data_IF_251388767753
#
_entry.id   IF_251388767753
#
_cell.length_a   1.000
_cell.length_b   1.000
_cell.length_c   1.000
_cell.angle_alpha   90.00
_cell.angle_beta   90.00
_cell.angle_gamma   90.00
#
_symmetry.space_group_name_H-M   'P 1'
#
loop_
_entity.id
_entity.type
_entity.pdbx_description
1 polymer ?
#
# COMPACT_ATOMS: atom_id res chain seq x y z
N UNK A 1 24.68 5.73 -36.73
CA UNK A 1 23.54 6.58 -37.32
C UNK A 1 22.75 6.68 -35.60
N UNK A 2 22.23 7.67 -34.78
CA UNK A 2 21.63 7.74 -33.61
C UNK A 2 19.86 7.54 -33.79
N UNK A 3 19.10 6.47 -33.67
CA UNK A 3 17.56 6.61 -33.48
C UNK A 3 17.60 7.37 -32.37
N UNK A 4 17.05 8.67 -32.41
CA UNK A 4 16.51 9.49 -31.86
C UNK A 4 14.87 8.90 -32.18
N UNK A 5 14.47 8.01 -31.54
CA UNK A 5 12.93 8.06 -31.27
C UNK A 5 12.72 8.92 -30.06
N UNK A 6 11.75 9.72 -30.33
CA UNK A 6 10.96 10.38 -29.79
C UNK A 6 10.03 9.49 -28.12
N UNK A 7 10.89 9.73 -27.20
CA UNK A 7 10.34 9.63 -26.20
C UNK A 7 9.88 11.24 -25.59
N UNK A 8 8.78 11.83 -26.04
CA UNK A 8 8.59 12.94 -24.70
C UNK A 8 6.92 13.21 -25.34
N UNK A 9 6.12 12.19 -25.31
CA UNK A 9 4.64 12.20 -25.10
C UNK A 9 4.65 12.50 -23.85
N UNK A 10 4.24 13.73 -23.33
CA UNK A 10 3.83 13.90 -22.09
C UNK A 10 2.69 13.08 -21.61
N UNK A 11 2.61 13.25 -19.98
CA UNK A 11 1.62 12.64 -19.22
C UNK A 11 -0.01 12.04 -20.21
N UNK A 12 -0.77 11.27 -20.30
CA UNK A 12 -2.14 11.49 -20.65
C UNK A 12 -2.85 12.52 -20.15
N UNK A 13 -3.50 13.09 -21.17
CA UNK A 13 -3.99 14.58 -21.29
C UNK A 13 -5.75 13.83 -20.25
N UNK A 14 -5.85 14.99 -19.11
CA UNK A 14 -7.27 14.00 -18.27
C UNK A 14 -8.63 14.15 -19.09
N UNK A 15 -9.07 13.16 -18.62
CA UNK A 15 -10.54 13.19 -19.71
C UNK A 15 -11.82 13.02 -18.59
N UNK A 16 -12.40 13.54 -19.08
CA UNK A 16 -14.19 13.68 -18.25
C UNK A 16 -14.10 14.26 -17.32
N UNK A 17 -14.39 13.33 -15.93
CA UNK A 17 -14.25 13.92 -14.35
C UNK A 17 -12.96 14.69 -13.71
N UNK A 18 -12.07 13.47 -14.56
CA UNK A 18 -10.23 13.89 -14.51
C UNK A 18 -10.22 15.79 -14.27
N UNK A 19 -10.66 16.43 -15.40
CA UNK A 19 -10.92 17.73 -15.54
C UNK A 19 -10.88 18.53 -14.81
N UNK A 20 -11.88 17.97 -13.66
CA UNK A 20 -12.56 18.59 -12.84
C UNK A 20 -11.62 18.46 -11.50
N UNK A 21 -10.82 17.80 -11.42
CA UNK A 21 -10.41 17.38 -10.41
C UNK A 21 -9.12 18.59 -10.42
N UNK A 22 -8.73 19.15 -11.73
CA UNK A 22 -7.75 20.02 -12.10
C UNK A 22 -7.89 21.56 -11.21
N UNK A 23 -9.65 21.71 -11.46
CA UNK A 23 -10.00 23.12 -10.92
C UNK A 23 -10.68 23.28 -9.85
N UNK A 24 -10.60 21.99 -8.82
CA UNK A 24 -10.82 22.43 -7.39
C UNK A 24 -10.05 23.29 -6.24
N UNK A 25 -10.46 23.76 -5.48
CA UNK A 25 -9.77 24.87 -5.35
C UNK A 25 -8.17 24.91 -4.64
N UNK A 26 -7.49 25.58 -4.52
CA UNK A 26 -6.14 25.50 -3.65
C UNK A 26 -6.67 25.91 -2.45
N UNK A 27 -7.24 25.27 -2.06
CA UNK A 27 -7.04 25.24 -0.10
C UNK A 27 -7.91 24.39 0.01
N UNK A 28 -7.78 24.48 1.23
CA UNK A 28 -8.28 22.81 1.96
C UNK A 28 -7.99 20.92 1.27
N UNK A 29 -9.28 20.68 1.81
CA UNK A 29 -8.87 19.03 1.83
C UNK A 29 -10.12 18.87 0.95
N UNK A 30 -9.14 17.93 -0.23
CA UNK A 30 -9.56 17.01 -1.18
C UNK A 30 -10.06 15.77 -0.91
N UNK A 31 -10.52 14.55 -1.23
CA UNK A 31 -10.49 13.25 -1.24
C UNK A 31 -10.90 12.88 -3.04
N UNK A 32 -10.08 12.37 -3.70
CA UNK A 32 -10.38 11.46 -4.83
C UNK A 32 -10.37 10.12 -4.89
N UNK A 33 -11.64 9.40 -4.86
CA UNK A 33 -11.06 7.79 -4.76
C UNK A 33 -11.60 7.38 -5.81
N UNK A 34 -10.91 6.23 -6.48
CA UNK A 34 -11.18 5.36 -7.53
C UNK A 34 -10.65 4.13 -7.56
N UNK A 35 -11.16 3.82 -8.62
CA UNK A 35 -10.51 1.75 -8.55
C UNK A 35 -9.49 1.92 -9.50
N UNK A 36 -8.40 0.77 -9.52
CA UNK A 36 -7.56 0.33 -10.22
C UNK A 36 -7.49 0.86 -11.63
N UNK A 37 -6.63 1.49 -12.23
CA UNK A 37 -6.45 2.12 -13.87
C UNK A 37 -7.61 3.39 -13.96
N UNK A 38 -7.90 3.62 -12.89
CA UNK A 38 -9.13 5.19 -13.17
C UNK A 38 -7.78 6.23 -13.49
N UNK A 39 -6.54 6.07 -13.20
CA UNK A 39 -5.57 7.03 -13.65
C UNK A 39 -5.53 8.06 -12.52
N UNK A 40 -5.60 7.55 -11.03
CA UNK A 40 -5.20 8.78 -9.72
C UNK A 40 -3.79 8.81 -9.89
N UNK A 41 -2.76 8.57 -9.97
CA UNK A 41 -1.22 8.29 -10.20
C UNK A 41 -1.19 9.81 -10.94
N UNK A 42 -1.58 9.80 -12.24
CA UNK A 42 -1.73 10.68 -13.55
C UNK A 42 -2.41 12.10 -12.87
N UNK A 43 -3.22 11.97 -12.51
CA UNK A 43 -3.79 12.72 -11.93
C UNK A 43 -3.34 13.92 -10.64
N UNK A 44 -2.52 12.64 -9.91
CA UNK A 44 -1.99 13.64 -8.83
C UNK A 44 -0.38 14.48 -9.36
N UNK A 45 -0.04 13.92 -10.53
CA UNK A 45 0.85 14.50 -11.42
C UNK A 45 0.60 15.77 -11.92
N UNK A 46 -0.61 15.44 -12.22
CA UNK A 46 -1.75 17.18 -12.94
C UNK A 46 -1.43 17.74 -11.79
N UNK A 47 -2.17 17.45 -11.01
CA UNK A 47 -2.67 18.47 -9.88
C UNK A 47 -1.82 18.91 -8.98
N UNK A 48 -0.39 18.41 -8.69
CA UNK A 48 1.17 19.12 -8.53
C UNK A 48 1.61 19.89 -9.22
N UNK A 49 1.39 19.60 -10.57
CA UNK A 49 2.31 20.74 -11.28
C UNK A 49 0.89 22.04 -11.82
N UNK A 50 -0.27 21.63 -11.46
CA UNK A 50 -1.07 23.12 -11.20
C UNK A 50 -1.14 23.30 -10.42
N UNK A 51 -1.27 23.11 -8.91
CA UNK A 51 -0.83 23.65 -7.67
C UNK A 51 0.85 24.44 -7.44
N UNK A 52 1.51 24.06 -8.59
CA UNK A 52 2.51 24.83 -8.39
C UNK A 52 3.06 25.75 -9.68
N UNK A 53 2.37 25.73 -10.56
CA UNK A 53 1.80 26.95 -11.40
C UNK A 53 1.73 28.06 -11.11
N UNK A 54 2.71 29.40 -11.20
CA UNK A 54 2.69 30.61 -10.68
C UNK A 54 1.67 31.00 -10.99
N UNK A 55 0.88 30.63 -12.54
CA UNK A 55 -0.40 30.88 -13.17
C UNK A 55 -1.63 30.81 -12.39
N UNK A 56 -1.58 29.76 -11.58
CA UNK A 56 -2.86 29.27 -11.02
C UNK A 56 -3.14 29.98 -9.53
N UNK A 57 -4.06 30.78 -9.37
CA UNK A 57 -4.63 31.17 -7.90
C UNK A 57 -4.46 30.45 -7.32
N UNK A 58 -3.36 30.73 -5.92
CA UNK A 58 -3.31 30.50 -4.79
C UNK A 58 -2.38 29.29 -4.93
N UNK A 59 -0.89 29.56 -5.82
CA UNK A 59 0.06 28.70 -6.58
C UNK A 59 0.92 29.00 -5.25
N UNK A 60 1.82 27.32 -5.29
CA UNK A 60 2.56 27.27 -4.35
C UNK A 60 3.86 26.06 -4.15
N UNK A 61 5.02 25.56 -3.40
CA UNK A 61 5.73 24.96 -3.30
C UNK A 61 4.92 23.53 -2.58
N UNK A 62 4.86 22.25 -3.50
CA UNK A 62 3.98 21.09 -3.65
C UNK A 62 4.82 20.33 -2.62
N UNK A 63 4.21 19.44 -2.22
CA UNK A 63 5.07 18.12 -2.28
C UNK A 63 3.84 17.02 -2.17
N UNK A 64 4.65 15.98 -3.60
CA UNK A 64 3.93 14.74 -4.15
C UNK A 64 4.69 13.87 -3.48
N UNK A 65 3.76 13.05 -2.38
CA UNK A 65 4.03 12.17 -1.48
C UNK A 65 3.11 10.86 -1.80
N UNK A 66 4.35 9.66 -1.72
CA UNK A 66 3.44 8.55 -1.20
C UNK A 66 4.12 7.31 -0.71
N UNK A 67 3.48 6.17 -0.48
CA UNK A 67 4.08 5.44 0.58
C UNK A 67 5.54 4.50 0.27
N UNK A 68 4.79 4.34 -1.26
CA UNK A 68 6.26 3.55 -2.20
C UNK A 68 7.05 3.94 -2.26
N UNK A 69 8.93 3.88 -2.04
CA UNK A 69 10.02 4.18 -3.13
C UNK A 69 9.76 3.91 -4.25
N UNK A 70 9.54 2.85 -5.30
CA UNK A 70 9.10 2.51 -6.33
C UNK A 70 8.63 3.55 -7.09
N UNK A 71 7.30 3.96 -6.41
CA UNK A 71 6.58 4.55 -6.91
C UNK A 71 7.27 5.78 -7.36
N UNK A 72 7.65 6.94 -6.71
CA UNK A 72 8.73 7.95 -6.49
C UNK A 72 9.77 7.65 -7.51
N UNK A 73 10.49 6.56 -7.59
CA UNK A 73 11.48 6.41 -9.07
C UNK A 73 10.21 6.53 -10.39
N UNK A 74 9.21 5.87 -10.29
CA UNK A 74 8.20 6.27 -11.30
C UNK A 74 7.65 7.68 -11.69
N UNK A 75 7.65 8.33 -10.39
CA UNK A 75 7.29 9.79 -10.46
C UNK A 75 8.30 10.86 -11.26
N UNK A 76 9.21 10.11 -10.68
CA UNK A 76 10.67 11.32 -11.21
C UNK A 76 10.89 10.76 -12.26
N UNK A 77 11.06 9.48 -13.05
CA UNK A 77 10.74 9.70 -14.41
C UNK A 77 9.97 10.15 -15.75
N UNK A 78 9.02 10.17 -15.04
CA UNK A 78 7.79 11.02 -15.95
C UNK A 78 7.68 12.39 -15.49
N UNK A 79 8.53 12.66 -14.66
CA UNK A 79 8.65 14.53 -14.24
C UNK A 79 8.72 15.33 -15.41
N UNK A 80 7.57 16.36 -15.52
CA UNK A 80 7.64 16.88 -17.15
C UNK A 80 8.20 18.69 -16.26
N UNK A 81 9.34 18.97 -17.33
CA UNK A 81 9.27 20.55 -16.83
C UNK A 81 8.90 21.51 -15.64
N UNK A 82 7.53 21.20 -15.81
CA UNK A 82 6.21 21.99 -15.08
C UNK A 82 6.28 21.85 -13.39
N UNK A 83 7.11 20.45 -12.85
CA UNK A 83 7.42 20.05 -11.93
C UNK A 83 8.64 21.06 -11.17
N UNK A 84 9.24 22.02 -11.45
CA UNK A 84 9.85 22.85 -10.95
C UNK A 84 10.00 23.43 -9.70
N UNK A 85 8.70 23.19 -9.08
CA UNK A 85 8.27 23.36 -7.58
C UNK A 85 7.68 22.47 -7.05
N UNK A 86 7.78 21.66 -7.34
CA UNK A 86 7.69 19.89 -6.43
C UNK A 86 8.58 19.43 -6.47
N UNK A 87 8.14 19.28 -4.90
CA UNK A 87 8.93 18.03 -4.42
C UNK A 87 8.18 16.42 -4.41
N UNK A 88 8.96 15.24 -4.83
CA UNK A 88 8.19 14.44 -4.88
C UNK A 88 9.33 13.13 -4.11
N UNK A 89 8.53 12.70 -3.42
CA UNK A 89 8.87 11.42 -1.76
C UNK A 89 8.52 10.80 -1.68
N UNK A 90 8.83 9.59 -1.07
CA UNK A 90 7.87 9.08 0.01
C UNK A 90 7.58 9.40 1.21
N UNK A 91 6.90 8.92 2.11
CA UNK A 91 5.96 9.70 3.00
C UNK A 91 7.78 9.57 4.44
N UNK A 92 8.25 8.44 4.27
CA UNK A 92 9.35 8.14 5.42
C UNK A 92 10.51 9.09 4.73
N UNK A 93 10.77 9.09 3.77
CA UNK A 93 12.06 10.09 3.46
C UNK A 93 11.34 11.94 4.03
N UNK A 94 10.30 12.12 4.14
CA UNK A 94 9.85 13.11 3.87
C UNK A 94 9.71 13.43 5.97
N UNK A 95 8.91 12.39 6.50
CA UNK A 95 9.32 12.55 7.99
C UNK A 95 11.26 12.62 8.33
N UNK A 96 11.61 11.64 8.07
CA UNK A 96 12.96 11.54 9.14
C UNK A 96 13.48 13.18 8.13
N UNK A 97 13.38 13.61 7.24
CA UNK A 97 13.97 14.98 6.67
C UNK A 97 13.21 15.92 7.56
N UNK A 98 12.36 15.99 7.72
CA UNK A 98 11.65 17.21 8.77
C UNK A 98 12.20 16.94 10.02
N UNK A 99 12.17 15.93 10.41
CA UNK A 99 12.68 15.59 11.92
C UNK A 99 14.16 15.94 12.25
N UNK A 100 14.88 15.72 11.03
CA UNK A 100 16.50 15.78 10.64
C UNK A 100 17.05 17.62 10.77
N UNK A 101 15.81 18.15 10.04
CA UNK A 101 15.91 19.71 10.11
C UNK A 101 15.69 20.34 11.52
N UNK A 102 15.30 20.07 12.28
CA UNK A 102 14.34 20.12 13.55
C UNK A 102 15.86 19.32 14.57
N UNK A 103 17.03 19.22 14.22
CA UNK A 103 17.65 18.64 14.96
C UNK A 103 17.08 17.19 16.34
N UNK A 104 16.10 16.49 15.83
CA UNK A 104 15.14 15.45 16.49
C UNK A 104 15.58 14.24 15.84
N UNK A 105 16.45 14.15 15.01
CA UNK A 105 16.76 13.00 14.37
C UNK A 105 17.99 12.59 14.07
N UNK A 106 19.07 11.34 14.42
CA UNK A 106 20.66 11.56 13.95
C UNK A 106 19.90 10.46 12.86
N UNK A 107 21.33 9.86 12.23
CA UNK A 107 21.56 8.69 11.33
C UNK A 107 20.95 7.16 11.89
N UNK A 108 21.24 6.87 13.11
CA UNK A 108 20.87 5.74 13.66
C UNK A 108 19.74 5.63 14.59
N UNK A 109 18.93 6.97 14.42
CA UNK A 109 17.88 7.00 15.42
C UNK A 109 16.89 5.98 15.18
N UNK A 110 16.66 5.42 14.15
CA UNK A 110 15.63 4.31 13.89
C UNK A 110 16.06 2.83 14.89
N UNK A 111 14.70 3.05 15.33
CA UNK A 111 14.92 0.94 15.60
C UNK A 111 14.27 0.05 15.02
N UNK A 112 14.80 -0.48 13.95
CA UNK A 112 14.25 -1.60 13.86
C UNK A 112 14.60 -3.35 13.60
N UNK A 113 13.83 -4.34 12.93
CA UNK A 113 14.65 -5.33 12.41
C UNK A 113 14.66 -5.72 14.40
N UNK A 114 15.27 -7.30 14.27
CA UNK A 114 16.18 -7.74 15.62
C UNK A 114 16.33 -6.93 16.79
N UNK A 115 16.97 -6.07 16.78
CA UNK A 115 16.99 -4.60 18.02
C UNK A 115 15.78 -4.31 18.43
N UNK A 116 14.40 -4.16 17.16
CA UNK A 116 13.14 -3.72 18.24
C UNK A 116 12.58 -4.92 18.90
N UNK A 117 12.35 -5.58 17.88
CA UNK A 117 12.02 -7.33 18.81
C UNK A 117 12.60 -7.81 19.86
N UNK A 118 13.92 -7.33 20.42
CA UNK A 118 14.64 -7.91 21.41
C UNK A 118 14.28 -6.68 22.88
N UNK A 119 13.92 -5.48 22.33
CA UNK A 119 13.78 -4.36 23.01
C UNK A 119 12.22 -4.52 23.53
N UNK A 120 11.10 -5.08 22.60
CA UNK A 120 9.73 -5.38 22.79
C UNK A 120 9.91 -6.74 23.38
N UNK A 121 10.17 -7.82 23.41
CA UNK A 121 10.25 -8.74 24.56
C UNK A 121 11.06 -8.63 25.97
N UNK A 122 11.84 -7.67 25.61
CA UNK A 122 12.27 -6.90 27.17
C UNK A 122 11.37 -6.34 27.73
N UNK A 123 10.82 -5.24 27.36
CA UNK A 123 9.52 -4.76 27.66
C UNK A 123 8.81 -5.86 28.62
N UNK A 124 7.90 -6.80 27.28
CA UNK A 124 7.50 -7.63 27.97
C UNK A 124 7.92 -8.60 29.32
N UNK A 125 8.81 -8.96 29.32
CA UNK A 125 9.46 -9.52 30.62
C UNK A 125 9.73 -8.54 31.65
N UNK A 126 10.12 -7.27 31.44
CA UNK A 126 9.79 -6.97 32.86
C UNK A 126 8.73 -6.38 33.25
N UNK A 127 7.63 -6.16 32.15
CA UNK A 127 6.49 -6.17 32.91
C UNK A 127 5.91 -7.06 33.33
N UNK A 128 5.79 -8.59 33.19
CA UNK A 128 5.29 -9.97 33.19
C UNK A 128 5.89 -9.85 34.73
N UNK A 129 7.48 -9.46 35.10
CA UNK A 129 7.81 -9.72 36.28
C UNK A 129 6.53 -8.98 37.69
N UNK A 130 6.21 -7.82 36.80
CA UNK A 130 5.35 -6.73 37.69
C UNK A 130 3.62 -7.18 37.99
N UNK A 131 3.77 -7.73 36.79
CA UNK A 131 2.03 -8.34 36.51
C UNK A 131 1.42 -9.47 36.31
N UNK A 132 2.36 -10.04 36.30
CA UNK A 132 1.82 -11.66 35.76
C UNK A 132 0.78 -12.17 36.49
N UNK A 133 0.44 -11.70 37.74
CA UNK A 133 -0.08 -12.47 38.72
C UNK A 133 -1.85 -11.74 38.57
N UNK A 134 -2.02 -10.63 37.59
CA UNK A 134 -2.87 -10.05 37.37
C UNK A 134 -3.24 -10.28 35.93
N UNK A 135 -2.86 -10.79 35.24
CA UNK A 135 -2.90 -11.17 33.61
C UNK A 135 -2.07 -12.43 32.89
N UNK A 136 -2.40 -13.50 33.92
CA UNK A 136 -1.43 -14.90 33.43
C UNK A 136 -1.14 -14.82 31.74
N UNK A 137 -2.59 -15.09 31.18
CA UNK A 137 -3.23 -15.55 29.87
C UNK A 137 -2.78 -14.46 28.92
N UNK A 138 -2.22 -13.28 29.13
CA UNK A 138 -1.81 -11.89 28.53
C UNK A 138 -0.28 -12.11 27.95
N UNK A 139 0.24 -12.49 29.22
CA UNK A 139 2.15 -12.87 28.61
C UNK A 139 2.42 -14.42 28.03
N UNK A 140 0.98 -15.29 27.81
CA UNK A 140 1.45 -16.63 27.07
C UNK A 140 0.86 -16.56 25.57
N UNK A 141 0.59 -15.22 25.14
CA UNK A 141 0.58 -14.43 23.93
C UNK A 141 2.04 -14.14 23.13
N UNK A 142 2.32 -14.91 22.22
CA UNK A 142 3.25 -14.97 21.05
C UNK A 142 3.84 -13.31 20.99
N UNK A 143 5.45 -13.05 20.97
CA UNK A 143 5.61 -11.20 21.11
C UNK A 143 4.98 -10.85 19.67
N UNK A 144 4.65 -11.57 18.71
CA UNK A 144 3.75 -10.24 17.46
C UNK A 144 3.28 -10.10 18.03
N UNK A 145 1.66 -10.44 18.91
CA UNK A 145 1.08 -9.64 19.85
C UNK A 145 1.68 -8.71 19.86
N UNK A 146 2.22 -8.40 20.91
CA UNK A 146 2.68 -7.08 21.60
C UNK A 146 3.18 -6.17 20.73
N UNK A 147 4.29 -6.77 19.37
CA UNK A 147 4.91 -5.57 18.54
C UNK A 147 3.49 -5.54 17.75
N UNK A 148 2.27 -5.96 17.14
CA UNK A 148 1.34 -5.46 16.50
C UNK A 148 0.47 -4.33 17.25
N UNK A 149 0.21 -4.73 18.77
CA UNK A 149 -0.40 -3.63 19.29
C UNK A 149 0.14 -2.33 19.84
N UNK A 150 2.08 -2.61 19.70
CA UNK A 150 2.21 -1.36 19.61
C UNK A 150 2.33 -0.70 18.54
N UNK A 151 2.47 -1.53 17.37
CA UNK A 151 2.47 -0.59 15.81
C UNK A 151 0.67 0.06 15.97
N UNK A 152 -0.34 -0.83 16.45
CA UNK A 152 -1.81 -0.24 16.13
C UNK A 152 -1.74 0.88 16.58
N UNK A 153 -0.92 1.00 18.23
CA UNK A 153 -1.16 2.22 19.10
C UNK A 153 -0.76 3.29 18.60
N UNK A 154 1.04 3.30 17.72
CA UNK A 154 1.31 4.46 16.77
C UNK A 154 0.89 4.76 15.95
N UNK A 155 0.24 3.85 14.49
CA UNK A 155 -0.27 3.94 13.66
C UNK A 155 -1.62 5.07 13.77
N UNK A 156 -2.45 4.34 14.95
CA UNK A 156 -3.52 5.21 15.05
C UNK A 156 -3.74 6.62 16.09
N UNK A 157 -2.31 6.78 16.28
CA UNK A 157 -1.95 7.66 17.65
C UNK A 157 -2.50 7.52 18.83
N UNK A 158 -2.92 6.33 19.55
CA UNK A 158 -3.98 6.28 20.37
C UNK A 158 -2.84 6.49 21.85
N UNK A 159 -3.54 6.53 22.87
CA UNK A 159 -2.83 7.12 24.02
C UNK A 159 -4.07 6.78 25.17
N UNK A 160 -3.02 6.43 26.47
CA UNK A 160 -4.10 6.14 27.86
C UNK A 160 -5.79 5.65 27.65
N UNK A 161 -6.53 6.47 28.12
CA UNK A 161 -8.27 5.97 27.60
C UNK A 161 -8.56 5.97 26.28
N UNK A 162 -8.01 7.38 25.38
CA UNK A 162 -8.30 7.11 23.61
C UNK A 162 -8.15 5.20 23.50
N UNK A 163 -7.11 4.40 23.80
CA UNK A 163 -6.89 3.32 23.75
C UNK A 163 -7.99 2.51 24.63
N UNK A 164 -7.87 2.47 25.86
CA UNK A 164 -8.79 1.63 26.18
C UNK A 164 -10.01 1.71 25.70
N UNK A 165 -10.40 2.61 25.80
CA UNK A 165 -12.22 2.82 24.92
C UNK A 165 -12.23 2.49 23.55
N UNK A 166 -11.26 2.53 22.86
CA UNK A 166 -11.43 1.95 21.19
C UNK A 166 -11.76 0.96 20.64
N UNK A 167 -12.43 1.05 19.84
CA UNK A 167 -12.61 -0.14 18.72
C UNK A 167 -11.31 -0.58 18.24
N UNK A 168 -10.88 -1.67 18.16
CA UNK A 168 -9.85 -2.03 17.40
C UNK A 168 -10.37 -2.62 16.28
N UNK A 169 -10.49 -1.52 15.69
CA UNK A 169 -10.84 -2.13 14.24
C UNK A 169 -10.23 -3.18 13.40
N UNK A 170 -10.44 -3.85 12.34
CA UNK A 170 -9.28 -4.50 11.75
C UNK A 170 -8.33 -5.73 12.54
N UNK A 171 -8.75 -6.09 13.92
CA UNK A 171 -8.23 -6.61 14.74
C UNK A 171 -9.14 -7.48 14.49
N UNK A 172 -8.91 -9.38 14.31
CA UNK A 172 -10.10 -9.84 14.40
C UNK A 172 -9.49 -10.86 15.73
N UNK A 173 -9.17 -10.84 16.59
CA UNK A 173 -8.92 -11.40 17.74
C UNK A 173 -8.95 -10.10 18.79
N UNK A 174 -10.46 -10.47 19.61
CA UNK A 174 -11.00 -9.91 20.66
C UNK A 174 -9.73 -9.53 21.58
N UNK A 175 -9.66 -8.02 22.57
CA UNK A 175 -8.62 -8.07 23.32
C UNK A 175 -9.13 -7.26 24.33
N UNK A 176 -9.64 -7.75 25.84
CA UNK A 176 -10.16 -7.33 26.95
C UNK A 176 -9.88 -6.19 27.32
N UNK A 177 -10.46 -5.07 27.32
CA UNK A 177 -10.30 -3.68 27.82
C UNK A 177 -9.60 -3.45 28.61
N UNK A 178 -9.64 -4.49 29.86
CA UNK A 178 -9.27 -4.83 31.32
C UNK A 178 -7.72 -4.95 31.33
N UNK A 179 -7.26 -5.52 29.79
CA UNK A 179 -6.06 -5.81 30.07
C UNK A 179 -4.88 -4.61 29.13
N UNK A 180 -5.53 -3.92 28.62
CA UNK A 180 -5.00 -2.80 27.71
C UNK A 180 -3.99 -1.75 28.29
N UNK A 181 -4.47 -1.50 30.37
CA UNK A 181 -3.32 -0.46 31.18
C UNK A 181 -1.94 -1.53 30.87
N UNK A 182 -2.41 -2.66 30.98
CA UNK A 182 -1.21 -3.58 30.70
C UNK A 182 -0.10 -3.42 29.40
N UNK A 183 -0.94 -3.43 28.47
CA UNK A 183 -0.43 -3.24 27.49
C UNK A 183 0.59 -1.88 27.03
N UNK A 184 -0.40 -1.00 27.46
CA UNK A 184 0.44 0.72 27.20
C UNK A 184 1.52 0.52 28.54
N UNK A 185 1.55 -0.02 29.70
CA UNK A 185 2.61 -0.40 30.38
C UNK A 185 3.72 -1.38 29.35
N UNK A 186 3.58 -1.98 28.71
CA UNK A 186 4.44 -2.51 27.85
C UNK A 186 4.85 -1.71 26.61
N UNK A 187 4.13 -0.94 26.25
CA UNK A 187 4.61 0.09 25.31
C UNK A 187 5.80 1.17 25.59
N UNK A 188 4.99 1.71 26.67
CA UNK A 188 5.81 2.49 27.48
C UNK A 188 7.54 2.12 28.20
N UNK A 189 7.42 0.91 28.21
CA UNK A 189 8.21 0.53 28.66
C UNK A 189 9.30 -0.03 27.47
N UNK A 190 8.84 -0.17 26.31
CA UNK A 190 9.24 -0.24 25.58
C UNK A 190 10.04 1.11 25.14
N UNK A 191 9.37 2.03 24.76
CA UNK A 191 9.93 3.52 24.49
C UNK A 191 10.95 3.90 25.16
N UNK A 192 10.70 3.55 26.47
CA UNK A 192 12.37 3.96 27.19
C UNK A 192 13.24 2.85 27.44
N UNK A 193 12.97 1.80 27.07
CA UNK A 193 14.43 1.08 26.78
C UNK A 193 15.13 1.58 25.07
N UNK A 194 14.18 1.71 24.31
CA UNK A 194 14.47 1.97 23.02
C UNK A 194 15.19 3.46 23.38
N UNK A 195 14.75 4.47 23.77
CA UNK A 195 15.32 5.54 24.12
C UNK A 195 16.69 5.41 24.82
N UNK A 196 16.80 4.69 25.57
CA UNK A 196 17.86 4.52 26.59
C UNK A 196 18.76 3.95 25.57
N UNK A 197 18.49 3.80 24.80
CA UNK A 197 19.44 2.65 23.35
C UNK A 197 19.78 3.87 22.29
N UNK A 198 19.45 4.86 22.38
CA UNK A 198 19.66 6.38 21.49
C UNK A 198 18.84 5.91 19.95
N UNK A 199 17.58 5.42 20.36
CA UNK A 199 16.54 5.12 19.59
C UNK A 199 15.51 5.99 19.97
N UNK A 200 15.12 6.82 19.32
CA UNK A 200 14.38 8.19 19.48
C UNK A 200 12.81 7.44 18.79
N UNK A 201 13.11 6.49 17.36
CA UNK A 201 11.66 6.28 16.89
C UNK A 201 11.72 5.11 16.48
N UNK A 202 10.74 4.20 15.97
CA UNK A 202 10.86 3.20 14.93
C UNK A 202 9.90 3.76 13.36
N UNK A 203 9.44 2.62 13.24
CA UNK A 203 9.39 3.15 11.23
C UNK A 203 7.61 3.45 12.03
N UNK A 204 6.69 2.62 13.07
CA UNK A 204 5.86 3.44 13.45
C UNK A 204 4.95 4.90 14.09
N UNK A 205 5.98 5.09 14.67
CA UNK A 205 6.20 6.32 15.57
C UNK A 205 6.77 7.74 14.82
N UNK A 206 7.44 7.44 13.92
CA UNK A 206 8.16 8.49 13.22
C UNK A 206 7.02 9.90 13.17
N UNK A 207 5.94 9.36 13.14
CA UNK A 207 4.82 9.89 12.38
C UNK A 207 4.11 11.13 13.43
N UNK A 208 3.99 10.64 14.59
CA UNK A 208 4.09 10.88 15.80
C UNK A 208 4.60 11.99 16.29
N UNK A 209 6.34 11.89 16.29
CA UNK A 209 7.17 13.08 16.24
C UNK A 209 6.90 14.15 15.47
N UNK A 210 6.77 13.94 14.06
CA UNK A 210 6.31 15.00 13.05
C UNK A 210 5.33 15.66 13.70
N UNK A 211 4.25 15.28 14.20
CA UNK A 211 2.94 15.91 14.83
C UNK A 211 3.47 16.57 15.93
N UNK A 212 4.26 16.44 16.51
CA UNK A 212 4.47 16.87 17.92
C UNK A 212 5.46 18.50 17.42
N UNK A 213 6.63 18.29 16.59
CA UNK A 213 7.24 19.12 16.34
C UNK A 213 6.51 19.96 15.10
N UNK A 214 5.69 19.53 14.42
CA UNK A 214 4.89 20.73 13.71
C UNK A 214 3.75 21.49 14.56
N UNK A 215 3.48 20.82 15.83
CA UNK A 215 2.63 21.38 16.54
C UNK A 215 3.08 22.67 17.22
N UNK A 216 4.77 22.09 18.01
CA UNK A 216 5.26 23.54 18.26
C UNK A 216 5.92 24.58 17.43
N UNK A 217 5.77 23.62 16.39
CA UNK A 217 6.47 25.05 15.08
C UNK A 217 5.76 26.14 14.97
N UNK A 218 5.99 27.22 15.28
CA UNK A 218 5.61 28.77 14.75
C UNK A 218 5.80 29.30 13.36
N UNK A 219 7.27 28.12 12.42
CA UNK A 219 7.65 28.81 11.26
C UNK A 219 6.17 28.88 10.11
N UNK A 220 6.53 29.17 8.79
CA UNK A 220 6.41 28.99 7.70
C UNK A 220 6.35 27.41 7.27
N UNK A 221 5.28 26.88 6.78
CA UNK A 221 5.20 25.77 6.51
C UNK A 221 6.33 25.60 5.23
N UNK A 222 6.99 24.32 5.13
CA UNK A 222 7.57 24.25 3.79
C UNK A 222 7.24 23.95 2.14
N UNK A 223 6.09 23.58 2.78
CA UNK A 223 4.75 23.08 2.18
C UNK A 223 3.58 23.90 1.32
N UNK A 224 2.85 24.70 0.63
CA UNK A 224 2.22 25.18 0.78
C UNK A 224 0.60 23.90 0.17
N UNK A 225 1.25 23.03 -0.78
CA UNK A 225 0.01 21.98 -1.19
C UNK A 225 0.72 20.52 -0.41
N UNK A 226 0.13 19.91 -0.44
CA UNK A 226 0.22 18.06 -0.09
C UNK A 226 -0.42 17.68 -1.03
N UNK A 227 -0.63 16.66 -2.14
CA UNK A 227 -0.65 15.89 -2.73
C UNK A 227 -0.29 14.20 -2.51
N UNK A 228 -1.11 13.80 -2.09
CA UNK A 228 -0.57 12.46 -1.25
C UNK A 228 -1.01 11.19 -2.72
N UNK A 229 -0.70 10.45 -3.02
CA UNK A 229 -0.79 9.29 -3.90
C UNK A 229 -0.99 7.51 -3.59
N UNK A 230 -1.87 6.74 -3.71
CA UNK A 230 -1.88 5.70 -3.25
C UNK A 230 -1.98 5.87 -1.42
N UNK A 231 -2.93 6.60 -0.98
CA UNK A 231 -3.07 7.62 -0.08
C UNK A 231 -3.45 6.26 1.38
N UNK A 232 -4.45 5.21 0.52
CA UNK A 232 -4.93 4.16 1.42
C UNK A 232 -3.82 3.37 1.87
N UNK A 233 -2.28 3.58 1.54
CA UNK A 233 -1.24 2.73 2.48
C UNK A 233 -0.73 3.61 3.73
N UNK A 234 -1.31 5.01 4.03
CA UNK A 234 -0.84 5.42 5.10
C UNK A 234 -1.58 5.50 6.27
N UNK A 235 -1.02 5.71 7.07
CA UNK A 235 -1.73 5.47 8.75
C UNK A 235 -2.30 6.60 8.81
N UNK A 236 -3.44 6.56 9.75
CA UNK A 236 -4.34 7.91 10.46
C UNK A 236 -3.18 8.78 10.90
N UNK A 237 -2.05 8.54 11.59
CA UNK A 237 -0.58 9.11 12.09
C UNK A 237 -0.15 10.05 11.05
N UNK A 238 0.53 9.24 9.85
CA UNK A 238 0.65 10.21 8.68
C UNK A 238 0.06 10.90 8.44
N UNK A 239 -1.11 10.40 7.87
CA UNK A 239 -2.12 11.73 7.02
C UNK A 239 -2.24 12.80 7.67
N UNK A 240 -2.53 13.00 9.34
CA UNK A 240 -2.75 13.50 10.32
C UNK A 240 -1.07 14.89 10.44
N UNK A 241 0.12 14.00 10.41
CA UNK A 241 0.99 14.72 10.05
C UNK A 241 1.44 15.39 9.01
N UNK A 242 0.55 15.20 7.49
CA UNK A 242 1.07 15.40 6.21
C UNK A 242 -0.19 16.95 6.25
N UNK A 243 -1.49 16.36 6.83
CA UNK A 243 -2.79 18.13 7.86
C UNK A 243 -1.57 18.61 8.18
N UNK A 244 -0.76 18.50 9.47
CA UNK A 244 -0.74 19.36 10.28
C UNK A 244 1.12 20.15 9.07
N UNK A 245 1.46 19.16 8.23
CA UNK A 245 2.52 20.22 7.51
C UNK A 245 1.63 21.39 6.58
N UNK A 246 0.29 21.12 6.46
CA UNK A 246 0.11 22.02 5.62
C UNK A 246 -0.52 23.60 5.78
N UNK A 247 -0.31 24.89 5.64
CA UNK A 247 -0.73 26.30 5.89
C UNK A 247 -2.36 26.18 5.77
N UNK A 248 -2.99 27.45 7.07
CA UNK A 248 -4.11 27.15 6.71
C UNK A 248 -4.55 27.94 5.15
N UNK A 249 -3.76 28.43 4.51
CA UNK A 249 -4.35 28.88 3.39
C UNK A 249 -3.82 27.90 2.10
N UNK A 250 -3.61 27.00 2.55
CA UNK A 250 -2.61 26.10 1.45
C UNK A 250 -4.08 25.21 1.73
N UNK A 251 -3.68 23.76 0.91
CA UNK A 251 -4.51 22.45 0.51
C UNK A 251 -3.79 21.12 0.47
N UNK A 252 -4.45 20.04 0.65
CA UNK A 252 -4.41 18.45 0.82
C UNK A 252 -5.22 18.01 0.05
N UNK A 253 -4.68 17.25 -1.06
CA UNK A 253 -5.51 16.25 -1.71
C UNK A 253 -4.83 14.98 -2.07
N UNK A 254 -5.87 14.30 -1.51
CA UNK A 254 -5.99 12.34 -1.08
C UNK A 254 -6.09 12.13 -2.55
N UNK A 255 -5.60 11.82 -3.36
CA UNK A 255 -5.90 10.15 -4.06
C UNK A 255 -5.32 8.80 -3.40
N UNK A 256 -6.82 7.83 -3.71
CA UNK A 256 -6.40 6.68 -2.75
C UNK A 256 -7.13 5.62 -4.05
N UNK A 257 -7.37 4.16 -3.78
CA UNK A 257 -8.27 3.10 -4.02
C UNK A 257 -8.14 2.52 -3.07
N UNK A 258 -9.63 2.81 -2.20
CA UNK A 258 -9.69 1.59 -1.22
C UNK A 258 -9.80 0.30 -1.02
N UNK A 259 -10.46 -0.53 -2.40
CA UNK A 259 -10.35 -1.84 -2.56
C UNK A 259 -8.79 -2.23 -2.59
N UNK A 260 -8.05 -1.31 -2.49
CA UNK A 260 -6.58 -1.82 -2.38
C UNK A 260 -5.98 -1.61 -1.64
N UNK A 261 -6.71 -1.78 -0.54
CA UNK A 261 -5.64 -1.43 1.45
C UNK A 261 -5.21 -2.53 2.07
N UNK A 262 -4.31 -3.23 1.68
CA UNK A 262 -3.86 -4.59 1.65
C UNK A 262 -2.74 -4.51 3.19
N UNK A 263 -2.90 -3.08 4.08
CA UNK A 263 -2.09 -3.12 5.38
C UNK A 263 -3.10 -2.98 6.26
N UNK A 264 -4.48 -3.25 6.30
CA UNK A 264 -5.44 -3.33 7.36
C UNK A 264 -5.79 -2.16 7.56
N UNK A 265 -5.18 -1.07 7.16
CA UNK A 265 -5.97 0.14 8.32
C UNK A 265 -6.89 0.41 7.43
N UNK A 266 -7.82 0.67 8.00
CA UNK A 266 -9.11 1.42 7.80
C UNK A 266 -9.35 2.88 7.88
N UNK A 267 -8.74 3.78 7.16
CA UNK A 267 -8.61 5.30 7.10
C UNK A 267 -10.44 6.11 7.35
N UNK A 268 -10.28 6.75 8.70
CA UNK A 268 -11.15 7.44 8.84
C UNK A 268 -10.80 9.28 8.66
N UNK A 269 -11.73 9.42 7.69
CA UNK A 269 -11.20 11.09 7.52
C UNK A 269 -11.10 11.70 8.65
N UNK A 270 -12.03 12.05 9.44
CA UNK A 270 -12.17 12.55 11.14
C UNK A 270 -11.21 11.63 11.81
N UNK A 271 -10.64 10.51 12.09
CA UNK A 271 -9.57 10.71 12.33
C UNK A 271 -8.17 10.86 12.22
N UNK A 272 -8.18 10.82 10.55
CA UNK A 272 -6.66 11.08 9.96
C UNK A 272 -6.74 12.61 9.79
N UNK A 273 -7.45 13.75 10.65
CA UNK A 273 -7.65 15.07 10.28
C UNK A 273 -8.19 15.94 9.17
N UNK A 274 -8.34 14.75 8.09
CA UNK A 274 -9.01 15.09 7.08
C UNK A 274 -10.70 16.14 6.86
N UNK A 275 -10.61 16.99 6.81
CA UNK A 275 -11.87 17.70 6.93
C UNK A 275 -12.61 17.89 5.30
N UNK A 276 -12.94 16.96 4.80
CA UNK A 276 -13.69 16.44 3.77
C UNK A 276 -15.03 16.66 3.83
N UNK A 277 -15.40 17.82 2.70
CA UNK A 277 -16.50 18.52 2.36
C UNK A 277 -17.69 17.31 1.22
N UNK A 278 -16.77 16.92 0.56
CA UNK A 278 -16.85 16.30 -0.95
C UNK A 278 -15.94 14.79 -1.20
N UNK A 279 -16.14 13.92 -1.53
CA UNK A 279 -15.81 13.05 -2.41
C UNK A 279 -15.95 12.67 -3.89
N UNK A 280 -14.63 12.73 -4.46
CA UNK A 280 -14.77 12.60 -5.84
C UNK A 280 -14.58 11.39 -6.43
N UNK A 281 -15.29 11.01 -6.95
CA UNK A 281 -15.19 9.44 -7.65
C UNK A 281 -14.65 9.27 -9.03
N UNK A 282 -13.61 8.30 -8.92
CA UNK A 282 -13.29 8.06 -10.46
C UNK A 282 -13.65 6.98 -10.80
N UNK A 283 -14.89 6.55 -11.62
CA UNK A 283 -15.80 5.81 -11.72
C UNK A 283 -15.01 5.11 -12.96
N UNK A 284 -14.31 5.31 -14.07
CA UNK A 284 -14.03 5.11 -15.10
C UNK A 284 -12.42 3.80 -15.13
N UNK A 285 -12.43 2.71 -15.32
CA UNK A 285 -11.34 1.83 -15.42
C UNK A 285 -10.86 2.36 -16.86
N UNK A 286 -9.39 2.98 -17.71
CA UNK A 286 -8.76 3.20 -18.59
C UNK A 286 -7.23 2.08 -18.83
N UNK A 287 -7.44 1.22 -17.57
CA UNK A 287 -6.36 -0.13 -17.84
C UNK A 287 -6.57 -1.01 -18.25
N UNK A 288 -6.81 -1.84 -17.43
CA UNK A 288 -7.21 -3.09 -17.52
C UNK A 288 -8.82 -3.39 -18.57
N UNK A 289 -8.67 -4.45 -19.06
CA UNK A 289 -9.85 -4.94 -19.75
C UNK A 289 -10.83 -5.25 -19.17
N UNK A 290 -12.02 -4.89 -19.60
CA UNK A 290 -13.54 -5.35 -19.12
C UNK A 290 -13.61 -6.91 -18.55
N UNK A 291 -12.77 -7.33 -18.92
CA UNK A 291 -12.65 -9.03 -18.35
C UNK A 291 -12.10 -9.23 -16.65
N UNK A 292 -11.38 -8.36 -16.63
CA UNK A 292 -9.75 -8.93 -15.71
C UNK A 292 -10.65 -7.63 -14.53
N UNK A 293 -11.05 -6.47 -15.06
CA UNK A 293 -11.77 -5.40 -14.06
C UNK A 293 -13.10 -6.34 -13.69
N UNK A 294 -13.78 -6.97 -13.97
CA UNK A 294 -15.32 -7.85 -13.59
C UNK A 294 -14.85 -9.13 -12.82
N UNK A 295 -13.79 -9.46 -13.03
CA UNK A 295 -12.94 -10.17 -11.61
C UNK A 295 -12.50 -10.13 -10.64
N UNK A 296 -11.89 -8.87 -10.54
CA UNK A 296 -11.35 -7.76 -9.63
C UNK A 296 -12.44 -7.55 -8.93
N UNK A 297 -13.91 -6.85 -9.47
CA UNK A 297 -15.06 -6.89 -8.47
C UNK A 297 -15.48 -8.06 -7.64
N UNK A 298 -15.47 -8.61 -8.60
CA UNK A 298 -16.17 -10.23 -8.01
C UNK A 298 -15.43 -10.44 -6.96
N UNK A 299 -14.07 -10.67 -6.95
CA UNK A 299 -13.14 -10.90 -5.67
C UNK A 299 -13.17 -10.10 -4.14
N UNK A 300 -13.64 -8.28 -4.78
CA UNK A 300 -13.81 -6.94 -3.80
C UNK A 300 -15.02 -7.67 -3.28
N UNK A 301 -15.96 -8.36 -3.74
CA UNK A 301 -17.37 -8.57 -3.46
C UNK A 301 -17.66 -10.23 -2.75
N UNK A 302 -16.41 -10.43 -2.55
CA UNK A 302 -16.47 -11.63 -1.77
C UNK A 302 -16.85 -11.02 -0.25
N UNK A 303 -16.88 -12.33 0.56
CA UNK A 303 -17.42 -12.01 2.37
C UNK A 303 -15.95 -11.92 2.61
N UNK A 304 -15.43 -12.50 2.55
CA UNK A 304 -13.68 -12.83 3.00
C UNK A 304 -13.19 -11.48 2.72
N UNK A 305 -13.42 -10.60 1.60
CA UNK A 305 -12.92 -9.36 1.66
C UNK A 305 -13.34 -8.20 2.46
N UNK A 306 -14.70 -8.35 3.35
CA UNK A 306 -15.03 -7.22 3.96
C UNK A 306 -15.91 -6.16 3.97
N UNK A 307 -16.83 -5.51 4.51
CA UNK A 307 -16.66 -4.30 3.94
C UNK A 307 -15.91 -2.80 3.69
N UNK A 308 -15.50 -2.43 2.46
CA UNK A 308 -14.64 -1.28 2.21
C UNK A 308 -15.09 -0.13 2.40
N UNK A 309 -15.14 0.71 3.38
CA UNK A 309 -15.93 1.73 3.19
C UNK A 309 -15.47 2.71 2.13
N UNK A 310 -16.31 3.40 1.08
CA UNK A 310 -15.71 4.23 0.56
C UNK A 310 -15.46 3.60 -1.38
N UNK A 311 -15.34 2.24 -1.07
CA UNK A 311 -15.30 1.44 -2.41
C UNK A 311 -15.54 2.20 -3.26
N UNK A 312 -15.25 2.52 -5.08
CA UNK A 312 -16.04 3.26 -5.94
C UNK A 312 -16.05 2.19 -6.55
N UNK A 313 -17.14 2.03 -6.84
CA UNK A 313 -17.83 0.69 -8.59
C UNK A 313 -17.66 1.77 -9.36
N UNK A 314 -16.93 0.97 -10.84
CA UNK A 314 -16.57 1.46 -12.03
C UNK A 314 -17.78 1.52 -12.82
N UNK A 315 -18.05 2.56 -13.37
CA UNK A 315 -19.78 2.93 -14.03
C UNK A 315 -19.17 2.15 -15.64
N UNK A 316 -18.31 1.76 -16.11
CA UNK A 316 -18.14 1.12 -17.19
C UNK A 316 -16.55 0.61 -17.49
N UNK A 317 -16.54 -0.61 -18.48
CA UNK A 317 -15.48 -0.94 -18.58
C UNK A 317 -14.78 -0.71 -20.10
N UNK A 318 -13.67 -0.59 -20.34
CA UNK A 318 -13.11 -0.13 -21.79
C UNK A 318 -11.42 -0.61 -21.59
N UNK A 319 -10.83 -1.28 -22.53
CA UNK A 319 -11.13 -1.99 -23.63
C UNK A 319 -11.85 -3.22 -22.93
N UNK A 320 -12.82 -3.96 -24.00
CA UNK A 320 -12.55 -5.71 -24.03
C UNK A 320 -11.76 -6.20 -24.30
N UNK A 321 -10.84 -7.73 -23.81
CA UNK A 321 -9.59 -7.85 -23.89
C UNK A 321 -10.67 -9.92 -23.48
N UNK A 322 -9.29 -10.66 -23.96
CA UNK A 322 -9.13 -11.89 -23.51
C UNK A 322 -10.05 -12.14 -21.95
N UNK A 323 -10.72 -13.27 -22.15
CA UNK A 323 -11.22 -13.31 -20.51
C UNK A 323 -9.82 -13.98 -19.99
N UNK A 324 -9.66 -13.89 -18.63
CA UNK A 324 -8.67 -14.34 -17.58
C UNK A 324 -8.98 -15.75 -17.76
N UNK A 325 -7.81 -16.38 -17.71
CA UNK A 325 -7.24 -17.79 -17.35
C UNK A 325 -7.22 -18.48 -16.69
N UNK A 326 -7.62 -19.58 -15.88
CA UNK A 326 -7.42 -20.18 -14.79
C UNK A 326 -6.65 -21.93 -15.03
N UNK A 327 -5.14 -21.96 -15.21
CA UNK A 327 -4.99 -22.98 -15.77
C UNK A 327 -4.33 -24.25 -14.59
N UNK A 328 -5.02 -25.48 -14.87
CA UNK A 328 -5.52 -26.17 -13.75
C UNK A 328 -3.89 -27.31 -14.24
N UNK A 329 -3.00 -26.86 -13.51
CA UNK A 329 -1.72 -28.06 -13.80
C UNK A 329 -1.27 -29.06 -12.33
N UNK A 330 -1.21 -30.56 -13.09
CA UNK A 330 -0.78 -31.47 -12.03
C UNK A 330 -0.10 -31.76 -11.30
N UNK A 331 0.99 -30.67 -11.08
CA UNK A 331 2.05 -30.81 -9.98
C UNK A 331 2.91 -29.44 -10.40
N UNK A 332 3.66 -28.87 -9.38
CA UNK A 332 4.35 -27.87 -8.76
C UNK A 332 5.14 -27.44 -10.09
N UNK A 333 6.11 -28.97 -10.93
CA UNK A 333 6.96 -28.84 -11.87
C UNK A 333 6.10 -28.66 -13.09
N UNK A 334 5.05 -29.42 -13.61
CA UNK A 334 4.51 -28.68 -14.81
C UNK A 334 3.87 -27.65 -14.64
N UNK A 335 2.99 -26.50 -12.93
CA UNK A 335 2.70 -25.39 -13.33
C UNK A 335 4.36 -24.77 -13.77
N UNK A 336 5.65 -25.14 -13.01
CA UNK A 336 6.83 -24.39 -13.72
C UNK A 336 7.25 -24.07 -14.93
N UNK A 337 7.00 -24.91 -15.59
CA UNK A 337 7.54 -25.35 -16.92
C UNK A 337 6.25 -24.25 -17.58
N UNK A 338 5.54 -24.48 -17.77
CA UNK A 338 4.23 -23.64 -18.27
C UNK A 338 4.13 -22.39 -17.80
N UNK A 339 4.36 -21.61 -16.97
CA UNK A 339 4.75 -20.10 -16.09
C UNK A 339 5.97 -19.36 -16.74
N UNK A 340 7.09 -20.72 -16.79
CA UNK A 340 8.51 -20.41 -17.77
C UNK A 340 8.59 -20.22 -18.79
N UNK A 341 7.81 -20.90 -19.62
CA UNK A 341 7.51 -20.45 -20.81
C UNK A 341 6.61 -19.82 -21.57
N UNK A 342 5.59 -19.61 -20.81
CA UNK A 342 3.76 -18.72 -21.52
C UNK A 342 5.05 -17.06 -20.97
N UNK A 343 5.77 -16.81 -19.71
CA UNK A 343 6.08 -15.44 -19.48
C UNK A 343 7.26 -15.16 -20.55
N UNK A 344 8.24 -16.38 -21.21
CA UNK A 344 9.37 -15.95 -21.90
C UNK A 344 8.69 -15.43 -23.56
N UNK A 345 7.74 -16.39 -23.84
CA UNK A 345 6.86 -15.64 -25.06
C UNK A 345 5.88 -14.55 -24.55
N UNK A 346 5.72 -13.93 -23.99
CA UNK A 346 4.36 -12.90 -23.91
C UNK A 346 5.60 -11.33 -23.25
N UNK A 347 6.60 -11.93 -23.24
CA UNK A 347 7.72 -10.96 -22.31
C UNK A 347 8.35 -10.69 -23.82
N UNK A 348 8.20 -11.54 -25.24
CA UNK A 348 8.76 -10.95 -26.34
C UNK A 348 8.11 -9.72 -27.17
N UNK A 349 6.98 -9.41 -26.34
CA UNK A 349 5.93 -8.12 -26.92
C UNK A 349 5.65 -7.50 -25.96
N UNK A 350 5.64 -7.94 -24.69
CA UNK A 350 4.88 -6.76 -23.69
C UNK A 350 5.96 -7.12 -22.65
N UNK A 351 5.59 -6.13 -21.19
CA UNK A 351 5.53 -6.66 -20.15
C UNK A 351 5.16 -7.81 -18.82
N UNK A 352 5.37 -8.34 -18.54
CA UNK A 352 5.30 -9.43 -17.70
C UNK A 352 5.31 -9.76 -16.69
N UNK A 353 4.50 -9.59 -16.01
CA UNK A 353 4.56 -9.58 -14.13
C UNK A 353 4.05 -11.12 -13.75
N UNK A 354 5.21 -11.98 -13.28
CA UNK A 354 5.24 -13.41 -13.14
C UNK A 354 4.75 -13.27 -11.27
N UNK A 355 4.00 -13.35 -10.43
CA UNK A 355 3.35 -13.21 -9.43
C UNK A 355 3.06 -14.51 -8.52
N UNK A 356 3.53 -14.22 -6.97
CA UNK A 356 3.12 -15.48 -6.29
C UNK A 356 3.06 -14.92 -4.80
N UNK A 357 2.29 -15.88 -3.91
CA UNK A 357 2.32 -15.49 -2.53
C UNK A 357 3.20 -15.33 -1.79
N UNK A 358 4.17 -16.05 -2.10
CA UNK A 358 5.14 -16.02 -0.64
C UNK A 358 6.57 -16.04 -1.12
N UNK A 359 7.36 -15.40 -0.56
CA UNK A 359 8.80 -15.44 -1.08
C UNK A 359 9.55 -16.91 -1.34
N UNK A 360 9.20 -17.74 -0.41
CA UNK A 360 9.83 -19.01 -0.38
C UNK A 360 8.94 -19.92 -2.27
N UNK A 361 8.33 -19.32 -2.76
CA UNK A 361 7.84 -19.69 -4.16
C UNK A 361 8.53 -19.00 -5.69
N UNK A 362 9.50 -17.82 -4.88
CA UNK A 362 10.37 -17.45 -5.69
C UNK A 362 11.66 -17.84 -6.39
N UNK A 363 12.04 -19.03 -5.68
CA UNK A 363 13.08 -20.03 -5.58
C UNK A 363 12.67 -20.69 -7.39
N UNK A 364 11.56 -21.28 -7.41
CA UNK A 364 11.33 -21.80 -8.39
C UNK A 364 11.50 -21.47 -9.74
N UNK A 365 11.52 -19.92 -9.80
CA UNK A 365 11.69 -19.28 -10.67
C UNK A 365 12.91 -18.40 -10.92
N UNK A 366 13.71 -18.29 -10.07
CA UNK A 366 14.87 -17.67 -9.54
C UNK A 366 16.34 -17.91 -10.74
N UNK A 367 16.02 -19.24 -11.37
CA UNK A 367 17.11 -19.29 -12.27
C UNK A 367 16.73 -19.43 -14.03
N UNK A 368 15.60 -19.51 -14.09
CA UNK A 368 14.79 -19.12 -15.20
C UNK A 368 14.89 -17.86 -15.30
N UNK A 369 14.29 -16.98 -14.64
CA UNK A 369 14.11 -15.10 -15.02
C UNK A 369 15.43 -14.60 -14.62
N UNK A 370 16.81 -15.18 -14.20
CA UNK A 370 18.33 -14.84 -13.93
C UNK A 370 18.39 -13.20 -15.29
N UNK A 371 18.01 -13.41 -16.08
CA UNK A 371 17.87 -11.70 -16.84
C UNK A 371 16.60 -10.94 -16.71
N UNK A 372 15.96 -11.53 -16.26
CA UNK A 372 14.60 -10.09 -15.77
C UNK A 372 14.76 -9.62 -14.29
N UNK A 373 13.63 -8.50 -14.42
CA UNK A 373 13.77 -7.49 -13.39
C UNK A 373 13.03 -8.36 -12.06
N UNK A 374 13.47 -8.80 -10.29
CA UNK A 374 13.41 -9.30 -9.58
C UNK A 374 12.86 -8.64 -8.45
N UNK A 375 11.09 -8.35 -8.29
CA UNK A 375 10.31 -7.08 -7.87
C UNK A 375 10.76 -7.45 -6.30
N UNK A 376 11.01 -6.41 -5.88
CA UNK A 376 11.43 -6.04 -4.13
C UNK A 376 11.05 -4.77 -3.98
N UNK A 377 10.74 -4.43 -2.39
CA UNK A 377 9.99 -3.20 -1.64
C UNK A 377 11.46 -2.38 -1.88
N UNK A 378 12.57 -2.20 -2.43
CA UNK A 378 13.75 -1.64 -2.22
C UNK A 378 13.81 -0.89 -3.69
N UNK A 379 13.60 -1.31 -4.87
CA UNK A 379 13.82 -1.00 -6.25
C UNK A 379 14.32 0.45 -6.23
N UNK A 380 14.98 1.05 -6.70
CA UNK A 380 15.43 2.45 -7.30
C UNK A 380 15.00 2.59 -8.98
N UNK A 381 14.93 1.71 -9.51
CA UNK A 381 14.77 1.72 -10.80
C UNK A 381 13.67 0.88 -11.32
N UNK A 382 12.70 0.95 -12.16
CA UNK A 382 11.97 0.36 -12.82
C UNK A 382 12.09 0.73 -14.21
N UNK A 383 11.61 -0.48 -15.17
CA UNK A 383 11.47 -0.43 -16.55
C UNK A 383 10.79 -0.75 -17.02
N UNK A 384 9.57 0.07 -17.71
CA UNK A 384 7.86 -0.67 -17.92
C UNK A 384 8.07 -1.33 -19.23
N UNK A 385 9.35 -1.32 -19.92
CA UNK A 385 9.32 -2.45 -20.98
C UNK A 385 9.00 -3.62 -21.46
N UNK A 386 9.28 -4.18 -22.50
CA UNK A 386 9.45 -5.80 -22.85
C UNK A 386 10.22 -6.17 -21.52
N UNK A 387 9.81 -7.27 -21.10
CA UNK A 387 10.57 -8.18 -20.50
C UNK A 387 9.61 -8.39 -19.21
N UNK A 388 10.67 -9.29 -18.63
CA UNK A 388 10.24 -10.17 -17.41
C UNK A 388 10.31 -9.56 -15.72
N UNK A 389 9.27 -9.46 -14.85
CA UNK A 389 9.88 -8.94 -13.45
C UNK A 389 8.74 -9.94 -13.19
N UNK A 390 9.39 -10.24 -11.78
CA UNK A 390 9.03 -11.41 -10.99
C UNK A 390 9.58 -10.92 -9.87
N UNK A 391 7.94 -12.05 -8.44
CA UNK A 391 8.58 -11.87 -7.22
C UNK A 391 7.10 -11.88 -6.52
N UNK A 392 7.03 -11.55 -4.68
CA UNK A 392 5.46 -11.57 -4.73
C UNK A 392 4.42 -10.36 -5.48
N UNK A 393 3.33 -10.78 -4.92
CA UNK A 393 1.97 -9.91 -5.10
C UNK A 393 2.39 -8.80 -4.41
N UNK A 394 2.85 -8.73 -2.76
CA UNK A 394 3.19 -6.96 -2.63
C UNK A 394 4.32 -6.52 -3.12
N UNK A 395 5.33 -7.00 -3.51
CA UNK A 395 5.93 -6.14 -4.00
C UNK A 395 6.08 -5.96 -5.76
N UNK A 396 4.81 -6.31 -6.05
CA UNK A 396 3.77 -5.38 -7.35
C UNK A 396 3.30 -4.25 -7.13
N UNK A 397 2.80 -4.10 -5.93
CA UNK A 397 1.89 -3.04 -5.58
C UNK A 397 2.42 -1.65 -6.38
N UNK A 398 1.90 -0.82 -7.12
CA UNK A 398 2.39 -0.14 -7.88
C UNK A 398 2.44 -0.03 -8.93
N UNK A 399 2.85 -1.40 -9.47
CA UNK A 399 3.61 -1.56 -10.94
C UNK A 399 2.10 -2.10 -11.34
N UNK A 400 2.48 -1.80 -13.13
CA UNK A 400 1.36 -2.80 -14.25
C UNK A 400 2.07 -3.68 -14.90
N UNK A 401 1.56 -4.30 -15.88
CA UNK A 401 2.04 -5.47 -17.01
C UNK A 401 0.86 -5.26 -17.55
N UNK A 402 1.40 -5.46 -18.98
CA UNK A 402 0.79 -6.08 -20.32
C UNK A 402 0.24 -7.50 -20.01
N UNK A 403 1.08 -8.52 -19.70
CA UNK A 403 0.48 -9.95 -19.23
C UNK A 403 0.61 -9.85 -17.27
N UNK A 404 -0.25 -10.68 -16.46
CA UNK A 404 0.37 -11.30 -15.44
C UNK A 404 0.07 -12.05 -15.30
N UNK A 405 1.20 -12.81 -14.99
CA UNK A 405 0.76 -14.47 -14.50
C UNK A 405 0.55 -15.03 -12.76
N UNK A 406 -0.42 -14.84 -12.06
CA UNK A 406 -0.39 -15.35 -10.65
C UNK A 406 -0.60 -16.91 -10.19
N UNK A 407 0.85 -16.63 -9.81
CA UNK A 407 1.26 -18.34 -9.85
C UNK A 407 0.45 -19.01 -8.37
N UNK A 408 0.48 -20.63 -8.07
CA UNK A 408 -0.28 -21.02 -7.15
C UNK A 408 -1.18 -20.48 -6.54
N UNK A 409 -2.58 -20.55 -7.23
CA UNK A 409 -3.80 -19.89 -6.25
C UNK A 409 -4.28 -20.85 -5.90
N UNK A 410 -3.94 -22.06 -5.21
CA UNK A 410 -4.40 -23.19 -4.51
C UNK A 410 -4.58 -23.01 -3.29
N UNK A 411 -5.72 -23.77 -2.66
CA UNK A 411 -5.98 -23.79 -1.62
C UNK A 411 -5.35 -24.25 -0.01
N UNK A 412 -4.13 -24.83 -0.60
CA UNK A 412 -3.17 -25.14 0.33
C UNK A 412 -1.86 -23.49 0.46
N UNK A 413 -1.93 -22.72 -0.63
CA UNK A 413 -1.29 -21.57 -0.71
C UNK A 413 -1.84 -20.18 0.07
N UNK A 414 -3.76 -19.90 -0.75
CA UNK A 414 -4.09 -18.99 -0.39
C UNK A 414 -5.23 -19.41 0.13
N UNK A 415 -5.79 -18.65 1.49
CA UNK A 415 -5.07 -17.86 2.19
C UNK A 415 -3.57 -18.61 2.82
N UNK A 416 -2.48 -17.56 3.05
CA UNK A 416 -1.39 -17.76 3.54
C UNK A 416 -1.41 -18.87 4.66
N UNK A 417 -0.97 -19.97 4.91
CA UNK A 417 -1.06 -21.32 6.12
C UNK A 417 -0.36 -20.75 7.12
N UNK A 418 0.50 -20.21 7.45
CA UNK A 418 1.20 -19.36 8.28
C UNK A 418 0.24 -18.46 9.39
N UNK A 419 -0.49 -17.72 8.57
CA UNK A 419 -1.60 -16.75 8.97
C UNK A 419 -2.87 -17.42 9.50
N UNK A 420 -3.59 -18.47 8.54
CA UNK A 420 -4.27 -19.34 9.34
C UNK A 420 -3.88 -20.38 10.54
N UNK A 421 -3.20 -20.58 10.47
CA UNK A 421 -2.42 -21.48 11.89
C UNK A 421 -2.25 -20.33 12.72
N UNK A 422 -1.91 -19.16 13.02
CA UNK A 422 -1.51 -18.36 14.33
C UNK A 422 -2.75 -17.38 14.43
N UNK A 423 -3.57 -16.88 13.35
CA UNK A 423 -4.46 -16.04 13.66
C UNK A 423 -5.65 -15.92 12.82
N UNK A 424 -5.69 -17.40 12.66
CA UNK A 424 -7.46 -18.32 11.93
C UNK A 424 -7.51 -17.62 10.80
N UNK A 425 -8.50 -18.82 10.43
CA UNK A 425 -8.85 -18.55 8.53
C UNK A 425 -9.11 -17.20 7.85
N UNK A 426 -10.09 -16.85 9.13
CA UNK A 426 -11.14 -15.36 8.56
C UNK A 426 -9.98 -14.11 8.60
N UNK A 427 -8.59 -14.46 9.49
CA UNK A 427 -8.07 -13.03 9.50
C UNK A 427 -7.06 -13.10 7.96
N UNK A 428 -6.70 -14.31 7.84
CA UNK A 428 -5.76 -14.75 6.54
C UNK A 428 -6.74 -14.75 5.64
N UNK A 429 -7.89 -14.60 5.09
CA UNK A 429 -8.86 -14.28 3.97
C UNK A 429 -8.91 -12.86 4.20
N UNK A 430 -9.25 -11.99 4.99
CA UNK A 430 -9.38 -10.89 5.17
C UNK A 430 -8.01 -9.83 4.94
N UNK A 431 -7.04 -11.07 5.01
CA UNK A 431 -5.56 -9.85 4.33
C UNK A 431 -5.24 -10.34 3.04
N UNK A 432 -5.57 -11.58 2.70
CA UNK A 432 -5.63 -12.22 1.35
C UNK A 432 -6.31 -12.02 0.20
N UNK A 433 -7.07 -11.73 0.71
CA UNK A 433 -8.22 -11.16 -0.69
C UNK A 433 -8.13 -10.13 -1.06
N UNK A 434 -7.99 -8.92 -0.12
CA UNK A 434 -7.46 -7.92 -1.27
C UNK A 434 -6.08 -7.85 -1.42
N UNK A 435 -5.40 -8.62 -1.29
CA UNK A 435 -4.19 -8.58 -1.93
C UNK A 435 -4.16 -9.62 -3.62
N UNK A 436 -5.23 -10.65 -3.58
CA UNK A 436 -5.42 -11.19 -4.78
C UNK A 436 -6.20 -10.34 -6.13
N UNK A 437 -6.80 -9.26 -5.31
CA UNK A 437 -7.59 -7.85 -6.05
C UNK A 437 -6.50 -7.55 -6.20
N UNK A 438 -5.24 -7.42 -5.91
CA UNK A 438 -3.86 -5.72 -5.86
C UNK A 438 -3.43 -7.06 -7.71
N UNK A 439 -3.17 -8.24 -7.05
CA UNK A 439 -2.63 -9.09 -8.06
C UNK A 439 -3.07 -9.14 -9.29
N UNK A 440 -4.99 -9.49 -9.22
CA UNK A 440 -5.14 -9.69 -10.47
C UNK A 440 -5.37 -8.18 -11.42
N UNK A 441 -5.39 -7.29 -10.74
CA UNK A 441 -5.44 -5.32 -11.05
C UNK A 441 -3.92 -5.05 -11.64
N UNK A 442 -3.16 -5.94 -11.68
CA UNK A 442 -2.04 -5.38 -11.89
C UNK A 442 -1.44 -5.94 -13.63
N UNK A 443 -2.60 -6.77 -14.03
CA UNK A 443 -2.95 -7.02 -15.64
C UNK A 443 -3.64 -5.78 -16.74
N UNK A 444 -3.11 -5.47 -17.59
CA UNK A 444 -3.60 -4.44 -18.39
C UNK A 444 -4.57 -5.10 -19.63
N UNK A 445 -3.85 -6.50 -19.94
CA UNK A 445 -4.49 -6.71 -21.17
C UNK A 445 -4.53 -8.19 -21.13
N UNK A 446 -3.70 -9.04 -20.21
CA UNK A 446 -4.02 -10.37 -19.97
C UNK A 446 -4.17 -10.77 -18.36
N UNK A 447 -4.67 -11.45 -18.39
CA UNK A 447 -4.28 -12.16 -17.00
C UNK A 447 -4.68 -13.91 -17.33
N UNK A 448 -3.13 -14.30 -16.23
CA UNK A 448 -3.00 -16.23 -16.42
C UNK A 448 -3.34 -16.26 -15.08
N UNK A 449 -4.03 -17.30 -14.42
CA UNK A 449 -4.40 -17.58 -13.24
C UNK A 449 -3.58 -19.17 -13.46
N UNK A 450 -2.57 -19.71 -11.91
CA UNK A 450 -2.51 -21.31 -12.09
C UNK A 450 -2.83 -22.08 -10.84
N UNK A 451 -3.32 -23.25 -11.07
CA UNK A 451 -2.96 -23.73 -9.47
C UNK A 451 -3.10 -25.19 -9.94
N UNK A 452 -2.46 -26.14 -8.47
CA UNK A 452 -2.18 -27.12 -8.84
C UNK A 452 -3.37 -27.72 -7.79
N UNK A 453 -4.13 -28.52 -7.50
CA UNK A 453 -5.21 -29.04 -6.76
C UNK A 453 -6.34 -28.33 -6.96
N UNK A 454 -7.29 -27.93 -5.87
CA UNK A 454 -8.15 -26.93 -5.66
C UNK A 454 -8.12 -25.76 -5.76
N UNK A 455 -8.84 -24.81 -6.34
CA UNK A 455 -8.49 -23.20 -6.61
C UNK A 455 -8.44 -22.88 -5.08
N UNK A 456 -7.98 -21.70 -4.64
CA UNK A 456 -8.51 -21.00 -3.35
C UNK A 456 -9.90 -20.48 -2.92
N UNK A 457 -10.51 -20.28 -1.72
CA UNK A 457 -11.90 -20.49 -1.63
C UNK A 457 -12.29 -18.51 -2.01
N UNK A 458 -10.27 -17.70 -2.20
CA UNK A 458 -10.87 -16.25 -2.17
C UNK A 458 -11.39 -16.14 -3.58
N UNK A 459 -11.82 -16.79 -4.48
CA UNK A 459 -12.02 -16.85 -5.43
C UNK A 459 -13.43 -16.99 -5.62
N UNK A 460 -14.77 -15.79 -6.52
CA UNK A 460 -15.72 -15.95 -6.24
C UNK A 460 -16.18 -16.82 -7.28
N UNK A 461 -17.68 -17.35 -7.31
CA UNK A 461 -18.37 -18.56 -8.10
C UNK A 461 -17.86 -18.15 -9.79
N UNK A 462 -17.41 -19.07 -10.50
CA UNK A 462 -17.34 -18.83 -12.10
C UNK A 462 -17.92 -18.46 -13.03
N UNK A 463 -19.13 -17.90 -12.94
CA UNK A 463 -20.25 -17.18 -13.81
C UNK A 463 -19.65 -16.76 -15.45
N UNK A 464 -18.80 -17.21 -15.56
CA UNK A 464 -18.28 -16.46 -16.73
C UNK A 464 -16.70 -16.09 -16.91
N UNK A 465 -16.33 -15.33 -15.60
CA UNK A 465 -15.31 -14.40 -15.24
C UNK A 465 -13.91 -15.16 -15.77
N UNK A 466 -13.64 -16.63 -15.55
CA UNK A 466 -12.51 -17.04 -16.46
C UNK A 466 -12.64 -18.30 -17.14
N UNK A 467 -11.69 -18.17 -17.83
CA UNK A 467 -11.84 -19.45 -18.74
C UNK A 467 -10.68 -20.91 -17.77
N UNK A 468 -11.21 -22.09 -17.98
CA UNK A 468 -10.39 -23.23 -16.99
C UNK A 468 -9.59 -23.35 -18.39
N UNK A 469 -8.60 -23.71 -18.49
CA UNK A 469 -7.74 -24.52 -19.42
C UNK A 469 -6.80 -25.24 -18.55
N UNK A 470 -5.71 -26.44 -19.59
CA UNK A 470 -5.04 -27.28 -18.80
C UNK A 470 -3.63 -26.78 -19.96
N UNK A 471 -2.48 -26.88 -19.13
CA UNK A 471 -1.16 -26.62 -19.88
C UNK A 471 -0.58 -27.14 -21.04
#
# INVERSE_FOLDING_TARGET
MKATGAAASGLPSPKGKQKEVLALPGEGHTVVLGTAGSGKTTMAIHRAANLADPLTSNSGKVLLVTYNRTLVAYLNYWRPPALSNVTIENYHRFALGYLAHRDKMGASSICEGRQRENLIFEAVTRVKERRAKEAPALFERPLEFFADEIEFLANYGLDGDDYIQSDRFGRGAGFARQLRPILLEIRDEYVRLRTASDKQYDWEDVAGGVIDELTADQSARMYKHVVIDEGQDFSPQMLRSLVAAVPPDGSLTFFGDMAQQIYGRQVSWKRAGLKVSAIWPFRRNYRNTSEIAALGLAIAAMPSYGEVPDMVEPDKFEPSGPPPSLVRCRSSAEESEFVIDTAKEAAKTGSVGVLMRRHQDEARFRNAFKGGQHLHKHMDIWDPGPGISWGVVHAAKGYEFDTVILVGLSADRWPEPEIVRTRGAEVAAAEDGPLLYVGVTRARRELIMTTVGEPTELFPENDGLWKEQRP
#
